data_IF_831163153859
#
_entry.id   IF_831163153859
#
_cell.length_a   1.000
_cell.length_b   1.000
_cell.length_c   1.000
_cell.angle_alpha   90.00
_cell.angle_beta   90.00
_cell.angle_gamma   90.00
#
_symmetry.space_group_name_H-M   'P 1'
#
loop_
_entity.id
_entity.type
_entity.pdbx_description
1 polymer ?
#
# COMPACT_ATOMS: atom_id res chain seq x y z
N UNK A 1 19.94 -7.95 11.54
CA UNK A 1 20.95 -8.00 10.09
C UNK A 1 20.11 -8.79 9.30
N UNK A 2 20.24 -8.54 8.19
CA UNK A 2 19.60 -9.41 6.78
C UNK A 2 21.37 -10.72 6.51
N UNK A 3 20.12 -11.80 6.55
CA UNK A 3 20.75 -12.80 5.89
C UNK A 3 21.41 -12.97 4.74
N UNK A 4 22.83 -12.87 4.66
CA UNK A 4 23.20 -12.93 3.21
C UNK A 4 23.22 -13.79 2.53
N UNK A 5 22.84 -15.31 3.20
CA UNK A 5 22.35 -16.19 1.86
C UNK A 5 21.08 -15.76 1.41
N UNK A 6 19.66 -15.62 2.37
CA UNK A 6 18.53 -15.58 1.67
C UNK A 6 18.89 -13.95 0.91
N UNK A 7 19.88 -13.06 0.97
CA UNK A 7 20.00 -11.92 0.17
C UNK A 7 20.57 -12.19 -1.80
N UNK A 8 21.56 -13.14 -0.98
CA UNK A 8 22.66 -13.60 -2.59
C UNK A 8 21.42 -14.66 -3.52
N UNK A 9 20.16 -15.34 -2.73
CA UNK A 9 19.13 -15.97 -3.36
C UNK A 9 18.49 -15.36 -4.39
N UNK A 10 17.81 -14.05 -3.53
CA UNK A 10 17.08 -13.08 -4.03
C UNK A 10 17.81 -12.24 -5.09
N UNK A 11 18.90 -11.92 -5.02
CA UNK A 11 19.46 -11.36 -6.00
C UNK A 11 19.84 -12.06 -7.35
N UNK A 12 19.96 -13.43 -7.41
CA UNK A 12 20.16 -14.47 -8.60
C UNK A 12 18.90 -14.72 -9.23
N UNK A 13 17.74 -14.83 -8.33
CA UNK A 13 15.92 -14.73 -8.84
C UNK A 13 15.66 -13.15 -9.17
N UNK A 14 16.00 -12.23 -8.55
CA UNK A 14 16.03 -11.05 -9.53
C UNK A 14 16.13 -10.47 -10.23
N UNK A 15 17.52 -11.11 -11.02
CA UNK A 15 17.86 -10.60 -12.34
C UNK A 15 17.00 -11.80 -13.30
N UNK A 16 16.98 -13.00 -13.30
CA UNK A 16 15.81 -13.65 -14.77
C UNK A 16 14.17 -13.19 -14.20
N UNK A 17 13.61 -12.98 -12.83
CA UNK A 17 12.46 -12.65 -12.94
C UNK A 17 11.98 -11.09 -14.22
N UNK A 18 11.15 -11.46 -15.15
CA UNK A 18 10.37 -10.35 -16.06
C UNK A 18 9.25 -9.80 -15.08
N UNK A 19 8.12 -10.37 -14.32
CA UNK A 19 7.15 -9.83 -14.08
C UNK A 19 7.21 -10.09 -12.47
N UNK A 20 6.88 -9.20 -11.54
CA UNK A 20 7.43 -8.65 -10.41
C UNK A 20 5.76 -8.46 -9.67
N UNK A 21 5.52 -8.64 -8.55
CA UNK A 21 4.18 -8.39 -7.78
C UNK A 21 5.03 -7.42 -6.13
N UNK A 22 4.75 -6.02 -6.58
CA UNK A 22 4.84 -5.38 -5.18
C UNK A 22 3.13 -5.48 -4.30
N UNK A 23 3.15 -6.29 -2.97
CA UNK A 23 1.96 -6.13 -2.10
C UNK A 23 1.75 -5.48 -0.98
N UNK A 24 0.92 -4.98 -0.50
CA UNK A 24 1.04 -4.22 0.46
C UNK A 24 -0.24 -4.74 1.30
N UNK A 25 0.48 -4.50 2.97
CA UNK A 25 -0.53 -5.24 3.83
C UNK A 25 -1.99 -4.26 3.82
N UNK A 26 -3.19 -4.76 4.11
CA UNK A 26 -4.48 -4.09 4.72
C UNK A 26 -3.95 -3.02 5.00
N UNK A 27 -3.51 -2.46 6.40
CA UNK A 27 -3.18 -1.35 6.82
C UNK A 27 -1.87 -0.99 7.25
N UNK A 28 -1.33 -0.54 6.04
CA UNK A 28 0.18 -0.34 5.96
C UNK A 28 0.57 1.04 6.88
N UNK A 29 1.91 1.09 7.70
CA UNK A 29 2.53 2.07 7.95
C UNK A 29 3.08 3.05 7.32
N UNK A 30 3.04 4.36 7.75
CA UNK A 30 3.58 5.24 6.75
C UNK A 30 5.05 5.28 6.12
N UNK A 31 5.87 4.39 7.17
CA UNK A 31 7.71 3.68 6.71
C UNK A 31 6.97 2.38 5.97
N UNK A 32 5.91 1.72 5.93
CA UNK A 32 6.22 0.62 4.88
C UNK A 32 5.50 0.88 3.41
N UNK A 33 4.94 2.01 3.33
CA UNK A 33 4.36 3.17 2.23
C UNK A 33 5.77 3.29 1.66
N UNK A 34 6.28 3.88 2.30
CA UNK A 34 7.74 4.71 1.64
C UNK A 34 8.60 3.29 1.15
N UNK A 35 8.67 1.81 1.86
CA UNK A 35 9.31 1.01 1.45
C UNK A 35 9.02 0.35 0.20
N UNK A 36 7.51 -0.14 0.28
CA UNK A 36 6.67 -0.22 -0.91
C UNK A 36 6.87 0.48 -2.38
N UNK A 37 6.86 1.56 -1.57
CA UNK A 37 6.27 2.91 -2.87
C UNK A 37 8.13 2.78 -4.06
N UNK A 38 9.62 2.63 -3.06
CA UNK A 38 10.58 2.68 -3.83
C UNK A 38 11.10 1.40 -4.12
N UNK A 39 10.52 0.44 -3.79
CA UNK A 39 11.06 -1.16 -4.38
C UNK A 39 10.26 -0.76 -5.54
N UNK A 40 9.22 -0.51 -5.89
CA UNK A 40 8.34 -0.15 -6.70
C UNK A 40 9.13 0.40 -8.03
N UNK A 41 9.44 1.65 -7.20
CA UNK A 41 10.08 2.49 -8.38
C UNK A 41 11.24 1.96 -8.70
N UNK A 42 12.25 1.32 -7.94
CA UNK A 42 13.11 0.65 -8.22
C UNK A 42 12.96 -0.32 -9.10
N UNK A 43 11.99 -1.54 -8.90
CA UNK A 43 11.94 -2.52 -9.80
C UNK A 43 11.71 -1.94 -11.28
N UNK A 44 11.09 -1.02 -11.32
CA UNK A 44 10.58 -0.51 -12.89
C UNK A 44 11.74 0.02 -13.46
N UNK A 45 12.60 0.79 -12.39
CA UNK A 45 14.24 1.14 -13.43
C UNK A 45 14.98 0.53 -13.88
N UNK A 46 14.46 -0.86 -13.50
CA UNK A 46 15.47 -2.58 -13.86
C UNK A 46 14.47 -2.97 -15.04
N UNK A 47 13.37 -1.80 -15.61
CA UNK A 47 12.89 -2.43 -16.70
C UNK A 47 11.78 -3.60 -16.87
N UNK A 48 11.14 -4.57 -15.42
CA UNK A 48 10.59 -5.05 -15.16
C UNK A 48 9.82 -4.59 -15.51
N UNK A 49 8.21 -6.08 -15.67
CA UNK A 49 6.90 -5.68 -15.23
C UNK A 49 6.14 -5.50 -13.78
N UNK A 50 5.76 -4.58 -13.46
CA UNK A 50 6.03 -4.64 -11.97
C UNK A 50 4.35 -4.14 -11.60
N UNK A 51 4.03 -5.29 -10.90
CA UNK A 51 2.37 -4.65 -10.60
C UNK A 51 2.20 -4.57 -8.97
N UNK A 52 1.90 -3.03 -8.79
CA UNK A 52 1.33 -2.55 -7.25
C UNK A 52 0.18 -2.75 -6.72
N UNK A 53 -0.15 -3.41 -5.59
CA UNK A 53 -1.42 -3.93 -4.98
C UNK A 53 -1.17 -3.94 -3.53
N UNK A 54 -2.75 -3.16 -3.04
CA UNK A 54 -3.11 -2.98 -1.49
C UNK A 54 -4.82 -3.34 -1.71
N UNK A 55 -4.80 -4.62 -0.91
CA UNK A 55 -6.32 -4.60 -0.27
C UNK A 55 -7.77 -3.85 -0.81
N UNK A 56 -6.69 -2.57 -0.44
CA UNK A 56 -7.77 -1.29 -0.30
C UNK A 56 -7.14 0.05 -1.08
N UNK A 57 -7.76 1.04 -1.75
CA UNK A 57 -7.17 2.20 -2.01
C UNK A 57 -6.55 2.45 -0.70
N UNK A 58 -5.05 3.00 -0.91
CA UNK A 58 -4.39 3.97 -0.13
C UNK A 58 -3.94 5.40 -0.87
N UNK A 59 -4.28 6.36 0.73
CA UNK A 59 -4.04 7.42 0.47
C UNK A 59 -2.78 8.07 0.81
N UNK A 60 -1.90 8.78 0.30
CA UNK A 60 -0.61 9.42 0.72
C UNK A 60 0.38 9.95 -0.21
N UNK A 61 1.56 10.21 -0.07
CA UNK A 61 2.14 11.02 -0.77
C UNK A 61 3.43 10.81 -1.14
N UNK A 62 3.88 9.37 -0.91
CA UNK A 62 4.87 8.77 -2.09
C UNK A 62 4.36 8.48 -3.42
N UNK A 63 5.81 8.94 -4.04
CA UNK A 63 5.70 8.83 -5.47
C UNK A 63 5.26 7.41 -6.22
N UNK A 64 5.11 6.19 -5.60
CA UNK A 64 4.70 4.87 -6.17
C UNK A 64 2.94 5.07 -6.02
N UNK A 65 2.54 5.58 -5.01
CA UNK A 65 1.28 5.24 -4.35
C UNK A 65 -0.12 5.62 -5.75
N UNK A 66 0.38 6.54 -6.36
CA UNK A 66 -1.01 6.41 -7.18
C UNK A 66 -0.74 5.38 -8.76
N UNK A 67 -0.21 4.60 -8.30
CA UNK A 67 -0.13 3.33 -9.46
C UNK A 67 -0.55 1.99 -8.26
N UNK A 68 -0.87 2.11 -7.69
CA UNK A 68 -1.75 0.84 -6.63
C UNK A 68 -3.17 0.48 -7.45
N UNK A 69 -3.42 -0.56 -7.52
CA UNK A 69 -4.48 -1.18 -7.79
C UNK A 69 -4.71 -2.27 -6.65
N UNK A 70 -5.99 -2.31 -6.64
CA UNK A 70 -7.01 -3.31 -5.70
C UNK A 70 -7.26 -4.33 -6.14
N UNK A 71 -6.95 -4.90 -7.27
CA UNK A 71 -7.12 -6.34 -7.61
C UNK A 71 -6.26 -6.64 -8.68
N UNK A 72 -6.08 -7.77 -8.40
CA UNK A 72 -4.94 -8.54 -9.36
C UNK A 72 -5.75 -8.93 -10.71
N UNK A 73 -4.68 -9.08 -12.00
CA UNK A 73 -4.83 -8.79 -13.11
C UNK A 73 -6.48 -9.71 -14.39
N UNK A 74 -6.71 -9.28 -14.84
CA UNK A 74 -7.16 -9.66 -15.72
C UNK A 74 -7.15 -11.33 -16.83
N UNK A 75 -5.91 -11.58 -16.18
CA UNK A 75 -5.56 -12.78 -17.31
C UNK A 75 -6.10 -13.59 -17.82
N UNK A 76 -6.86 -14.30 -17.07
CA UNK A 76 -7.76 -14.90 -17.77
C UNK A 76 -9.10 -15.20 -17.56
N UNK A 77 -10.00 -15.53 -18.77
CA UNK A 77 -11.50 -15.29 -18.74
C UNK A 77 -12.47 -16.20 -18.09
N UNK A 78 -13.01 -16.11 -16.37
CA UNK A 78 -13.76 -17.18 -16.00
C UNK A 78 -15.07 -16.86 -16.31
N UNK A 79 -15.61 -18.17 -16.73
CA UNK A 79 -16.96 -18.04 -17.10
C UNK A 79 -17.83 -18.74 -15.68
N UNK A 80 -18.93 -17.96 -15.00
CA UNK A 80 -19.45 -18.56 -14.06
C UNK A 80 -20.54 -18.15 -14.38
N UNK A 81 -21.38 -19.76 -13.61
CA UNK A 81 -23.09 -19.69 -13.53
C UNK A 81 -23.25 -20.11 -12.50
N UNK A 82 -24.62 -19.90 -12.42
CA UNK A 82 -25.26 -21.50 -10.53
C UNK A 82 -25.12 -22.35 -11.38
N UNK A 83 -24.29 -23.59 -10.69
CA UNK A 83 -24.44 -24.69 -10.53
C UNK A 83 -25.27 -25.49 -9.64
N UNK A 84 -25.83 -26.59 -10.33
CA UNK A 84 -26.43 -27.78 -9.64
C UNK A 84 -26.36 -28.61 -10.01
N UNK A 85 -26.38 -30.21 -9.26
CA UNK A 85 -25.58 -30.82 -9.62
C UNK A 85 -26.64 -31.99 -10.50
N UNK A 86 -28.02 -31.50 -10.69
CA UNK A 86 -29.23 -32.05 -11.71
C UNK A 86 -29.08 -31.05 -13.05
N UNK A 87 -28.36 -30.24 -13.16
CA UNK A 87 -28.35 -29.36 -14.17
C UNK A 87 -27.27 -29.55 -15.69
N UNK A 88 -25.92 -29.77 -15.41
CA UNK A 88 -25.76 -30.50 -16.21
C UNK A 88 -25.06 -32.14 -16.31
N UNK A 89 -24.81 -31.98 -17.62
CA UNK A 89 -24.57 -33.50 -18.04
C UNK A 89 -23.08 -33.38 -18.31
N UNK A 90 -22.39 -32.75 -19.29
CA UNK A 90 -21.20 -32.11 -20.03
C UNK A 90 -21.08 -31.01 -20.40
N UNK A 91 -20.28 -30.59 -19.85
CA UNK A 91 -19.06 -29.55 -20.45
C UNK A 91 -17.89 -29.91 -21.37
N UNK A 92 -17.61 -29.19 -22.71
CA UNK A 92 -16.49 -30.00 -23.71
C UNK A 92 -16.68 -28.62 -24.68
N UNK A 93 -15.40 -28.73 -25.25
CA UNK A 93 -14.48 -27.54 -25.36
C UNK A 93 -14.10 -28.04 -26.90
N UNK A 94 -14.49 -27.07 -27.86
CA UNK A 94 -13.90 -27.75 -29.61
C UNK A 94 -13.20 -26.61 -30.14
N UNK A 95 -12.61 -26.41 -30.97
CA UNK A 95 -11.68 -25.32 -31.82
C UNK A 95 -11.97 -25.25 -33.40
N UNK A 96 -12.92 -24.41 -33.70
CA UNK A 96 -13.55 -24.41 -35.17
C UNK A 96 -12.18 -24.34 -36.20
N UNK A 97 -11.65 -24.85 -36.73
CA UNK A 97 -10.23 -24.26 -37.31
C UNK A 97 -10.42 -23.77 -38.58
N UNK A 98 -11.34 -24.03 -39.50
CA UNK A 98 -12.21 -22.91 -40.53
C UNK A 98 -12.68 -21.39 -40.21
N UNK A 99 -13.09 -21.67 -38.60
CA UNK A 99 -13.57 -20.49 -38.56
C UNK A 99 -12.64 -19.70 -37.32
N UNK A 100 -11.52 -20.27 -37.17
CA UNK A 100 -11.05 -19.91 -36.10
C UNK A 100 -11.50 -19.65 -34.85
N UNK A 101 -12.78 -20.07 -34.13
CA UNK A 101 -13.31 -19.64 -33.13
C UNK A 101 -13.31 -21.50 -31.79
N UNK A 102 -13.11 -20.43 -30.81
CA UNK A 102 -13.23 -21.19 -28.89
C UNK A 102 -14.47 -21.87 -29.00
N UNK A 103 -14.98 -22.77 -28.90
CA UNK A 103 -16.47 -22.97 -28.70
C UNK A 103 -16.39 -23.68 -27.61
N UNK A 104 -17.56 -23.07 -26.03
CA UNK A 104 -17.45 -23.74 -24.89
C UNK A 104 -19.21 -24.69 -25.00
N UNK A 105 -19.51 -26.17 -24.91
CA UNK A 105 -20.90 -26.21 -24.92
C UNK A 105 -21.00 -27.28 -23.44
N UNK A 106 -22.09 -26.30 -22.96
CA UNK A 106 -22.36 -26.62 -21.71
C UNK A 106 -23.86 -27.91 -22.12
N UNK A 107 -23.95 -28.85 -22.12
CA UNK A 107 -25.27 -29.86 -22.39
C UNK A 107 -25.67 -29.71 -21.21
N UNK A 108 -27.24 -29.91 -21.22
CA UNK A 108 -28.09 -30.00 -19.65
C UNK A 108 -28.08 -31.07 -19.55
N UNK A 109 -29.01 -31.89 -18.79
CA UNK A 109 -29.30 -33.39 -18.05
C UNK A 109 -30.41 -33.38 -19.15
N UNK A 110 -30.99 -34.27 -19.37
CA UNK A 110 -32.30 -34.86 -20.30
C UNK A 110 -33.31 -34.46 -19.73
N UNK A 111 -34.40 -33.36 -20.22
CA UNK A 111 -35.41 -32.90 -19.40
C UNK A 111 -35.15 -31.43 -18.93
N UNK A 112 -33.80 -31.15 -18.42
CA UNK A 112 -33.68 -29.97 -18.07
C UNK A 112 -33.61 -28.83 -19.09
N UNK A 113 -33.95 -27.53 -18.25
CA UNK A 113 -34.18 -26.56 -19.37
C UNK A 113 -32.14 -25.64 -19.55
N UNK A 114 -31.86 -25.69 -20.97
CA UNK A 114 -30.65 -25.16 -21.44
C UNK A 114 -29.80 -23.99 -20.52
N UNK A 115 -28.64 -23.63 -19.90
CA UNK A 115 -28.19 -22.68 -19.45
C UNK A 115 -28.94 -20.96 -19.65
N UNK A 116 -29.41 -20.45 -18.93
CA UNK A 116 -29.59 -19.16 -18.99
C UNK A 116 -28.54 -18.47 -19.63
N UNK A 117 -28.58 -17.48 -21.14
CA UNK A 117 -27.35 -17.12 -21.21
C UNK A 117 -26.96 -15.67 -20.65
N UNK A 118 -28.22 -15.05 -19.81
CA UNK A 118 -28.11 -13.76 -18.97
C UNK A 118 -27.60 -14.28 -17.45
N UNK A 119 -27.74 -15.26 -17.17
CA UNK A 119 -26.91 -15.54 -16.05
C UNK A 119 -25.50 -16.43 -15.93
N UNK A 120 -24.94 -16.18 -16.75
CA UNK A 120 -23.49 -16.31 -17.18
C UNK A 120 -22.57 -15.29 -17.26
N UNK A 121 -22.17 -15.10 -15.88
CA UNK A 121 -20.97 -14.08 -15.45
C UNK A 121 -19.96 -13.92 -16.14
N UNK A 122 -19.19 -13.14 -16.93
CA UNK A 122 -17.87 -13.49 -17.28
C UNK A 122 -16.95 -12.48 -16.42
N UNK A 123 -16.13 -12.85 -15.38
CA UNK A 123 -14.79 -12.61 -14.33
C UNK A 123 -13.96 -12.67 -15.44
N UNK A 124 -13.11 -11.65 -15.10
CA UNK A 124 -11.37 -11.63 -15.28
C UNK A 124 -10.83 -12.40 -14.13
N UNK A 125 -10.24 -12.79 -13.96
CA UNK A 125 -9.22 -13.69 -12.70
C UNK A 125 -8.18 -13.99 -13.76
N UNK A 126 -6.81 -14.03 -12.76
CA UNK A 126 -5.53 -14.67 -12.72
C UNK A 126 -4.35 -13.58 -12.74
N UNK A 127 -3.86 -13.87 -11.93
CA UNK A 127 -1.92 -13.17 -12.09
C UNK A 127 -1.09 -13.94 -12.09
N UNK A 128 0.00 -13.93 -12.62
CA UNK A 128 1.03 -14.89 -12.83
C UNK A 128 2.04 -13.93 -12.26
N UNK A 129 3.07 -14.54 -11.94
CA UNK A 129 4.43 -13.57 -11.00
C UNK A 129 5.64 -14.27 -11.10
N UNK A 130 6.75 -13.96 -11.55
CA UNK A 130 8.31 -14.94 -11.12
C UNK A 130 8.49 -14.68 -9.97
N UNK A 131 7.74 -13.30 -9.36
CA UNK A 131 8.51 -12.96 -8.22
C UNK A 131 7.93 -12.02 -7.31
N UNK A 132 7.14 -12.16 -6.13
CA UNK A 132 6.78 -11.25 -5.23
C UNK A 132 6.73 -11.01 -4.27
N UNK A 133 7.00 -9.79 -3.94
CA UNK A 133 7.35 -8.79 -2.85
C UNK A 133 6.22 -8.30 -1.63
N UNK A 134 6.14 -8.78 -0.39
CA UNK A 134 4.77 -8.92 0.57
C UNK A 134 5.55 -7.73 1.21
N UNK A 135 4.93 -6.85 1.50
CA UNK A 135 5.66 -5.48 2.20
C UNK A 135 4.21 -5.13 3.35
N UNK A 136 5.10 -5.75 4.87
CA UNK A 136 4.24 -5.38 5.92
C UNK A 136 3.00 -6.87 6.27
N UNK A 137 3.18 -7.64 5.49
CA UNK A 137 1.72 -8.56 5.14
C UNK A 137 2.77 -9.64 6.36
N UNK A 138 1.73 -10.25 7.18
CA UNK A 138 2.33 -11.14 8.22
C UNK A 138 1.08 -12.71 7.73
N UNK A 139 0.08 -12.36 7.18
CA UNK A 139 -1.02 -13.62 6.78
C UNK A 139 -1.34 -13.05 4.99
N UNK A 140 -1.47 -13.93 4.50
CA UNK A 140 -1.85 -14.05 3.18
C UNK A 140 -3.26 -13.93 3.12
N UNK A 141 -4.31 -14.53 3.95
CA UNK A 141 -5.64 -13.96 4.08
C UNK A 141 -5.77 -12.99 4.64
N UNK A 142 -4.85 -11.72 5.47
CA UNK A 142 -5.30 -10.52 5.35
C UNK A 142 -5.38 -9.85 3.38
N UNK A 143 -4.70 -10.26 2.62
CA UNK A 143 -4.68 -9.66 1.58
C UNK A 143 -5.94 -9.71 0.90
N UNK A 144 -6.90 -10.52 1.66
CA UNK A 144 -8.31 -11.02 1.03
C UNK A 144 -8.17 -10.96 -0.35
N UNK A 145 -8.89 -10.51 -1.11
CA UNK A 145 -9.28 -10.10 -2.60
C UNK A 145 -8.29 -10.36 -3.37
N UNK A 146 -7.20 -9.98 -3.15
CA UNK A 146 -5.72 -9.99 -3.45
C UNK A 146 -5.12 -11.48 -3.43
N UNK A 147 -6.03 -12.48 -2.30
CA UNK A 147 -5.21 -13.68 -2.13
C UNK A 147 -6.31 -14.64 -2.41
N UNK A 148 -7.58 -14.60 -2.16
CA UNK A 148 -8.22 -15.93 -2.18
C UNK A 148 -8.76 -15.89 -3.89
N UNK A 149 -8.33 -17.06 -4.14
CA UNK A 149 -8.83 -17.21 -5.94
C UNK A 149 -7.42 -17.45 -6.19
N UNK A 150 -6.33 -16.75 -5.93
CA UNK A 150 -4.82 -16.87 -6.28
C UNK A 150 -4.04 -17.15 -5.27
N UNK A 151 -4.08 -18.14 -4.57
CA UNK A 151 -3.63 -19.07 -4.18
C UNK A 151 -2.21 -19.33 -5.01
N UNK A 152 -2.76 -20.17 -5.73
CA UNK A 152 -1.47 -20.65 -6.77
C UNK A 152 -0.86 -19.42 -7.56
N UNK A 153 -0.46 -18.22 -7.35
CA UNK A 153 -0.10 -17.56 -7.99
C UNK A 153 1.05 -17.42 -6.67
N UNK A 154 0.95 -17.77 -5.03
CA UNK A 154 1.87 -17.49 -3.86
C UNK A 154 2.84 -18.71 -4.09
N UNK A 155 2.37 -19.97 -4.43
CA UNK A 155 2.76 -21.61 -4.16
C UNK A 155 3.66 -21.31 -5.45
N UNK A 156 3.23 -20.65 -6.30
CA UNK A 156 4.05 -20.95 -7.94
C UNK A 156 5.45 -19.85 -8.03
N UNK A 157 5.02 -18.12 -7.33
CA UNK A 157 5.76 -17.40 -7.48
C UNK A 157 7.43 -18.06 -6.32
N UNK A 158 8.28 -16.58 -6.74
CA UNK A 158 9.43 -16.47 -5.60
C UNK A 158 8.89 -15.39 -4.90
N UNK A 159 8.67 -16.13 -3.46
CA UNK A 159 7.81 -15.33 -2.60
C UNK A 159 8.74 -14.58 -1.49
N UNK A 160 8.98 -13.14 -1.41
CA UNK A 160 9.79 -12.49 -0.68
C UNK A 160 9.02 -11.39 0.28
N UNK A 161 8.97 -11.79 1.60
CA UNK A 161 8.43 -11.05 2.82
C UNK A 161 9.58 -9.83 3.32
N UNK A 162 9.31 -8.53 3.14
CA UNK A 162 10.01 -6.96 3.91
C UNK A 162 9.01 -6.93 4.99
N UNK A 163 9.33 -7.31 6.57
CA UNK A 163 8.44 -7.15 7.72
C UNK A 163 9.97 -6.45 8.86
N UNK A 164 9.34 -5.74 9.78
CA UNK A 164 10.16 -5.68 10.96
C UNK A 164 10.34 -6.78 12.04
N UNK A 165 10.29 -8.39 11.26
CA UNK A 165 10.41 -9.56 11.76
C UNK A 165 10.31 -10.58 10.99
N UNK A 166 10.55 -11.94 10.77
CA UNK A 166 10.34 -12.72 10.03
C UNK A 166 8.86 -13.66 10.40
N UNK A 167 8.21 -13.48 9.49
CA UNK A 167 6.93 -14.17 9.26
C UNK A 167 7.05 -15.69 8.67
N UNK A 168 6.75 -16.90 8.80
CA UNK A 168 7.10 -17.79 8.14
C UNK A 168 5.98 -17.90 6.80
N UNK A 169 6.85 -17.00 6.15
CA UNK A 169 5.89 -16.96 4.93
C UNK A 169 6.38 -16.62 3.75
N UNK A 170 6.43 -17.74 2.81
CA UNK A 170 7.37 -17.21 1.49
C UNK A 170 8.12 -17.46 1.30
N UNK A 171 9.34 -17.56 -0.16
CA UNK A 171 9.91 -18.80 0.15
C UNK A 171 11.64 -17.50 1.19
N UNK A 172 11.83 -16.37 0.63
CA UNK A 172 12.71 -15.35 1.57
C UNK A 172 11.86 -14.93 2.42
N UNK A 173 12.39 -14.30 4.04
CA UNK A 173 11.95 -13.52 4.84
C UNK A 173 13.05 -12.80 5.60
N UNK A 174 12.89 -11.38 4.75
CA UNK A 174 13.64 -10.66 5.19
C UNK A 174 13.72 -9.46 6.01
N UNK A 175 14.20 -9.83 7.23
CA UNK A 175 13.96 -8.87 8.53
C UNK A 175 14.68 -7.32 8.10
N UNK A 176 13.74 -6.60 8.44
CA UNK A 176 14.04 -5.17 8.18
C UNK A 176 14.55 -4.56 9.01
N UNK A 177 14.01 -5.18 10.28
CA UNK A 177 14.46 -4.65 11.97
C UNK A 177 16.40 -4.21 12.29
N UNK A 178 16.28 -3.40 13.18
CA UNK A 178 17.10 -3.30 13.67
C UNK A 178 17.76 -1.99 13.13
N UNK A 179 17.24 -1.04 12.54
CA UNK A 179 17.56 0.00 12.28
C UNK A 179 16.84 1.24 12.60
N UNK A 180 16.75 2.25 12.68
CA UNK A 180 16.33 3.54 12.87
C UNK A 180 14.65 3.33 12.14
N UNK A 181 13.90 2.77 11.16
CA UNK A 181 13.31 2.26 10.07
C UNK A 181 13.30 1.35 9.28
N UNK A 182 12.37 0.87 8.67
CA UNK A 182 11.98 0.04 7.58
C UNK A 182 12.83 0.51 6.06
N UNK A 183 12.38 1.45 6.07
CA UNK A 183 13.10 2.76 4.81
C UNK A 183 14.83 2.70 5.18
N UNK A 184 15.14 2.81 5.77
CA UNK A 184 16.44 2.50 6.54
C UNK A 184 17.02 1.36 6.09
N UNK A 185 16.56 0.51 6.41
CA UNK A 185 17.33 -1.27 5.84
C UNK A 185 16.71 -0.94 4.87
N UNK A 186 15.97 -0.64 3.98
CA UNK A 186 16.09 -1.08 2.63
C UNK A 186 16.62 -0.34 1.63
N UNK A 187 17.20 0.77 1.96
CA UNK A 187 18.41 1.02 1.08
C UNK A 187 19.50 0.50 1.36
N UNK A 188 20.25 -0.52 2.31
CA UNK A 188 21.15 -1.45 2.70
C UNK A 188 20.68 -2.54 1.71
N UNK A 189 19.32 -3.44 1.59
CA UNK A 189 18.72 -4.21 0.87
C UNK A 189 19.10 -3.45 -0.67
N UNK A 190 18.04 -2.97 -1.19
CA UNK A 190 18.87 -1.98 -2.50
C UNK A 190 19.83 -1.90 -2.87
N UNK A 191 21.04 -1.52 -2.44
CA UNK A 191 22.50 -1.84 -2.86
C UNK A 191 23.00 -3.09 -2.41
N UNK A 192 22.74 -3.90 -1.84
CA UNK A 192 22.65 -5.18 -2.03
C UNK A 192 22.18 -6.42 -3.72
N UNK A 193 21.28 -5.64 -3.38
CA UNK A 193 20.16 -5.80 -5.19
C UNK A 193 20.84 -5.51 -6.05
N UNK A 194 21.76 -4.61 -6.02
CA UNK A 194 22.48 -3.52 -7.30
C UNK A 194 20.96 -2.79 -7.71
N UNK A 195 20.17 -2.60 -6.99
CA UNK A 195 18.98 -2.23 -7.48
C UNK A 195 19.57 -0.07 -7.35
N UNK A 196 19.43 0.71 -8.31
CA UNK A 196 19.84 2.49 -8.54
C UNK A 196 18.97 3.21 -7.72
N UNK A 197 19.46 3.50 -6.47
CA UNK A 197 18.49 4.66 -5.97
C UNK A 197 18.08 6.00 -6.79
N UNK A 198 17.04 6.15 -7.39
CA UNK A 198 16.94 8.10 -8.06
C UNK A 198 16.28 9.07 -6.70
N UNK A 199 16.15 10.12 -7.76
CA UNK A 199 15.31 11.45 -6.91
C UNK A 199 14.10 10.73 -6.51
N UNK A 200 13.44 10.12 -6.81
CA UNK A 200 12.04 9.54 -6.56
C UNK A 200 11.95 8.91 -5.14
N UNK A 201 12.46 7.51 -5.57
CA UNK A 201 12.64 6.19 -4.40
C UNK A 201 13.45 7.37 -2.68
N UNK A 202 14.67 8.17 -3.39
CA UNK A 202 15.43 8.95 -2.08
C UNK A 202 14.60 9.73 -1.22
N UNK A 203 13.75 10.18 -2.09
CA UNK A 203 13.34 11.27 -1.15
C UNK A 203 11.78 10.16 -0.75
N UNK A 204 11.00 9.00 -1.23
CA UNK A 204 10.31 8.47 -0.30
C UNK A 204 10.64 7.90 0.87
N UNK A 205 11.78 7.46 0.69
CA UNK A 205 13.12 6.59 1.85
C UNK A 205 13.33 7.64 2.75
N UNK A 206 13.72 9.09 2.52
CA UNK A 206 14.10 9.82 3.56
C UNK A 206 13.03 10.46 4.35
N UNK A 207 11.75 10.54 3.78
CA UNK A 207 10.66 10.75 4.43
C UNK A 207 9.99 9.69 4.92
N UNK A 208 10.38 8.40 5.31
CA UNK A 208 10.12 7.20 5.52
C UNK A 208 11.13 7.23 7.13
N UNK A 209 12.18 7.52 6.69
CA UNK A 209 13.24 7.51 8.07
C UNK A 209 12.68 8.88 8.88
N UNK A 210 12.94 9.69 8.16
CA UNK A 210 12.17 11.42 8.90
C UNK A 210 10.92 11.31 9.77
N UNK A 211 9.65 10.08 9.30
CA UNK A 211 8.51 10.33 9.67
C UNK A 211 8.74 8.87 10.81
N UNK A 212 9.35 8.10 10.84
CA UNK A 212 9.78 7.26 12.30
C UNK A 212 10.56 7.84 12.94
N UNK A 213 11.68 8.36 12.72
CA UNK A 213 12.41 9.18 13.77
C UNK A 213 12.01 10.43 14.74
N UNK A 214 10.71 10.80 14.12
CA UNK A 214 10.76 12.12 14.50
C UNK A 214 11.33 13.19 13.63
N UNK A 215 11.77 13.67 12.58
CA UNK A 215 12.55 14.06 12.08
C UNK A 215 13.65 13.79 12.52
N UNK A 216 14.66 12.81 13.10
CA UNK A 216 15.98 12.20 13.46
C UNK A 216 15.95 12.88 14.64
N UNK A 217 15.49 13.15 15.37
CA UNK A 217 15.16 13.32 16.94
C UNK A 217 15.04 12.61 17.75
N UNK A 218 14.69 11.34 17.48
CA UNK A 218 14.57 9.88 17.95
C UNK A 218 16.06 9.81 18.34
N UNK A 219 15.94 8.94 19.59
CA UNK A 219 17.23 7.83 20.40
C UNK A 219 18.30 7.02 19.13
N UNK A 220 16.71 6.29 18.22
CA UNK A 220 17.24 5.08 17.34
C UNK A 220 18.10 5.89 16.44
N UNK A 221 18.09 7.03 15.75
CA UNK A 221 18.48 7.74 14.69
C UNK A 221 20.24 7.98 15.36
N UNK A 222 21.06 7.16 14.75
CA UNK A 222 22.45 6.78 14.92
C UNK A 222 23.05 7.51 13.69
N UNK A 223 24.86 7.27 14.15
CA UNK A 223 25.47 7.03 12.95
C UNK A 223 25.07 6.77 11.82
N UNK A 224 24.70 5.62 11.47
CA UNK A 224 24.64 4.73 10.54
C UNK A 224 23.16 5.50 9.70
N UNK A 225 22.17 5.63 10.51
CA UNK A 225 20.81 6.59 10.24
C UNK A 225 21.42 7.81 9.05
N UNK A 226 22.46 8.77 9.97
CA UNK A 226 22.69 9.71 9.09
C UNK A 226 23.46 9.79 8.23
N UNK A 227 24.48 8.67 7.71
CA UNK A 227 25.26 8.46 6.88
C UNK A 227 23.99 7.91 5.66
N UNK A 228 22.68 7.15 5.91
CA UNK A 228 21.69 6.78 5.01
C UNK A 228 21.01 8.41 4.50
N UNK A 229 20.55 8.84 5.54
CA UNK A 229 20.03 10.23 5.08
C UNK A 229 20.90 11.30 3.94
N UNK A 230 22.45 11.29 4.51
CA UNK A 230 23.16 11.72 3.79
C UNK A 230 23.18 11.33 2.02
N UNK A 231 23.52 9.66 2.08
CA UNK A 231 23.18 9.32 0.84
C UNK A 231 22.17 9.38 0.19
N UNK A 232 20.95 9.20 0.61
CA UNK A 232 20.00 9.83 -0.32
C UNK A 232 19.41 11.28 -0.27
N UNK A 233 19.82 12.00 0.01
CA UNK A 233 20.19 13.77 0.01
C UNK A 233 21.50 13.68 -1.42
N UNK A 234 22.32 13.16 -1.60
CA UNK A 234 23.49 13.09 -2.46
C UNK A 234 22.65 12.38 -3.79
N UNK A 235 21.86 11.53 -3.35
CA UNK A 235 20.73 10.59 -4.34
C UNK A 235 19.76 11.96 -4.85
N UNK A 236 19.81 12.90 -4.70
CA UNK A 236 18.77 13.90 -4.85
C UNK A 236 17.47 13.96 -4.12
N UNK A 237 17.27 13.30 -3.12
CA UNK A 237 16.38 12.93 -2.08
C UNK A 237 16.04 14.58 -1.25
N UNK A 238 15.44 14.97 -1.48
CA UNK A 238 14.54 16.19 -1.73
C UNK A 238 13.51 15.91 0.32
N UNK A 239 13.94 16.76 1.62
CA UNK A 239 13.11 16.91 2.42
C UNK A 239 11.79 18.06 2.64
N UNK A 240 11.18 17.30 2.04
CA UNK A 240 9.68 17.99 1.91
C UNK A 240 8.83 18.72 3.92
N UNK A 241 9.26 19.83 3.76
CA UNK A 241 8.32 20.54 5.18
C UNK A 241 7.14 19.90 4.98
N UNK A 242 6.92 19.29 6.48
CA UNK A 242 4.98 19.29 6.36
C UNK A 242 4.93 20.82 6.85
N UNK A 243 3.93 20.97 5.79
CA UNK A 243 3.51 22.30 5.88
C UNK A 243 1.95 21.76 6.65
N UNK A 244 2.19 22.32 7.99
CA UNK A 244 0.83 22.10 8.78
C UNK A 244 0.10 22.71 8.01
N UNK A 245 -1.00 22.17 8.25
CA UNK A 245 -2.44 22.13 7.87
C UNK A 245 -2.94 23.57 8.77
N UNK A 246 -2.66 25.01 8.65
CA UNK A 246 -3.02 26.13 9.23
C UNK A 246 -4.71 25.46 9.87
N UNK A 247 -4.19 26.14 11.04
CA UNK A 247 -5.35 25.80 11.73
C UNK A 247 -6.04 27.16 11.45
N UNK A 248 -7.61 26.82 10.81
CA UNK A 248 -8.06 27.60 10.06
C UNK A 248 -8.55 28.87 11.47
N UNK A 249 -7.96 30.18 10.62
CA UNK A 249 -7.81 32.06 11.74
C UNK A 249 -9.30 31.90 12.54
N UNK A 250 -10.52 30.89 12.24
CA UNK A 250 -12.06 30.97 12.57
C UNK A 250 -12.29 31.28 13.80
N UNK A 251 -10.88 30.75 15.04
CA UNK A 251 -11.42 30.80 16.46
C UNK A 251 -11.01 31.76 17.05
N UNK A 252 -10.33 32.98 16.50
CA UNK A 252 -10.23 34.44 17.36
C UNK A 252 -11.40 35.45 17.17
N UNK A 253 -12.63 35.02 16.47
CA UNK A 253 -13.80 36.46 16.50
C UNK A 253 -14.39 35.29 18.10
N UNK A 254 -14.38 34.03 18.28
CA UNK A 254 -15.14 34.02 19.89
C UNK A 254 -14.66 34.73 21.24
N UNK A 255 -13.39 35.28 20.88
CA UNK A 255 -13.28 35.89 22.40
C UNK A 255 -13.09 37.25 21.96
N UNK A 256 -13.88 37.78 21.12
CA UNK A 256 -13.86 39.55 21.30
C UNK A 256 -15.39 39.73 21.69
N UNK A 257 -16.10 38.91 21.31
CA UNK A 257 -17.87 38.82 21.78
C UNK A 257 -17.78 38.66 23.25
N UNK A 258 -17.00 37.68 24.07
CA UNK A 258 -17.03 37.42 25.23
C UNK A 258 -16.38 38.79 25.97
N UNK A 259 -15.56 39.46 25.64
CA UNK A 259 -15.19 40.52 26.43
C UNK A 259 -15.92 41.55 25.86
N UNK A 260 -16.70 41.99 25.25
CA UNK A 260 -17.87 43.18 24.79
C UNK A 260 -18.68 42.61 25.80
N UNK A 261 -19.30 41.45 25.83
CA UNK A 261 -20.30 41.38 26.82
C UNK A 261 -19.96 41.27 28.35
N UNK A 262 -19.05 41.26 28.73
CA UNK A 262 -18.00 41.61 30.00
C UNK A 262 -18.18 43.12 30.67
N UNK A 263 -17.75 43.88 29.98
CA UNK A 263 -17.77 45.34 29.68
C UNK A 263 -19.30 45.61 30.06
N UNK A 264 -20.14 45.65 29.02
CA UNK A 264 -21.67 45.91 28.93
C UNK A 264 -22.59 45.52 30.18
N UNK A 265 -21.94 44.38 31.32
CA UNK A 265 -22.53 43.89 32.57
C UNK A 265 -22.27 44.47 33.47
N UNK A 266 -20.94 45.13 33.54
CA UNK A 266 -20.25 46.01 34.32
C UNK A 266 -20.86 47.63 34.21
N UNK A 267 -20.71 48.23 33.44
CA UNK A 267 -21.92 49.57 33.14
C UNK A 267 -22.75 49.78 33.29
N UNK A 268 -23.90 48.23 33.43
CA UNK A 268 -24.89 48.70 33.84
C UNK A 268 -25.24 48.17 35.57
N UNK A 269 -24.62 47.85 36.45
CA UNK A 269 -24.14 47.44 37.59
C UNK A 269 -24.02 48.78 38.60
N UNK A 270 -23.20 49.66 37.60
CA UNK A 270 -22.56 50.61 38.11
C UNK A 270 -23.63 51.76 38.22
N UNK A 271 -24.20 52.08 37.07
CA UNK A 271 -25.36 52.88 37.30
C UNK A 271 -26.53 52.61 37.71
N UNK A 272 -26.61 50.96 38.11
CA UNK A 272 -27.72 51.14 38.96
C UNK A 272 -27.13 51.45 40.38
N UNK A 273 -26.42 51.26 40.91
CA UNK A 273 -26.13 51.67 42.11
C UNK A 273 -25.54 53.21 42.78
N UNK A 274 -25.54 53.73 41.43
CA UNK A 274 -25.52 55.56 41.60
C UNK A 274 -27.11 56.06 41.71
N UNK A 275 -27.75 55.23 40.96
CA UNK A 275 -29.57 55.93 41.27
C UNK A 275 -29.80 55.78 42.94
N UNK A 276 -29.53 54.35 43.37
CA UNK A 276 -30.21 54.48 44.45
C UNK A 276 -29.22 55.06 45.63
N UNK A 277 -28.41 56.02 45.88
CA UNK A 277 -28.09 56.78 46.43
C UNK A 277 -28.42 58.17 46.26
N UNK A 278 -28.87 58.85 45.22
CA UNK A 278 -29.54 59.84 45.26
C UNK A 278 -31.28 59.95 45.67
N UNK A 279 -31.74 59.58 45.91
CA UNK A 279 -33.33 58.89 46.52
C UNK A 279 -33.09 58.88 48.31
N UNK A 280 -31.71 59.37 48.71
CA UNK A 280 -31.96 59.33 50.36
C UNK A 280 -31.62 60.98 50.65
N UNK A 281 -32.14 61.68 50.05
CA UNK A 281 -32.46 63.25 50.76
C UNK A 281 -33.91 63.84 50.67
#
# INVERSE_FOLDING_TARGET
MIALEQVSSLKEYLQTAQSVLVILSSKPTNDQLAVASALYLGLINLNKEVGFYAPKKIEGSFAGLQNIQTELGKQNLIVEFDYHEDAVDKVSYHIGEETNKFYLTIKPQKGKKPLDKNSVNFTYAGADADLVFLVGVHDLEDLGQLYFGYESLYENAFVVTLNSFQPELGTVQIDLSGTSSLSESLVGLLDSLEIPINEEMATDLLRGIETNTQNLQSFSANAETFEIVAKLLRSGGRRTKKIAKSINPRSQKINQVHKKNQSKTQDIVVKRQQKSRKSKH
#
